data_IF_876404654514
#
_entry.id   IF_876404654514
#
_cell.length_a   1.000
_cell.length_b   1.000
_cell.length_c   1.000
_cell.angle_alpha   90.00
_cell.angle_beta   90.00
_cell.angle_gamma   90.00
#
_symmetry.space_group_name_H-M   'P 1'
#
loop_
_entity.id
_entity.type
_entity.pdbx_description
1 polymer ?
#
# COMPACT_ATOMS: atom_id res chain seq x y z
N UNK A 1 -3.22 -45.94 -8.17
CA UNK A 1 -1.47 -46.35 -6.64
C UNK A 1 -2.31 -46.38 -5.17
N UNK A 2 -1.67 -47.22 -4.51
CA UNK A 2 -1.64 -46.99 -2.85
C UNK A 2 -0.58 -46.95 -1.98
N UNK A 3 -0.92 -45.99 -1.34
CA UNK A 3 -0.12 -45.34 -0.11
C UNK A 3 0.47 -46.71 0.62
N UNK A 4 1.58 -47.20 0.69
CA UNK A 4 2.08 -48.22 1.63
C UNK A 4 3.21 -47.55 2.75
N UNK A 5 2.97 -46.31 3.34
CA UNK A 5 3.55 -46.02 4.43
C UNK A 5 3.02 -46.09 5.96
N UNK A 6 3.89 -45.79 7.18
CA UNK A 6 3.48 -46.15 8.03
C UNK A 6 2.37 -45.62 8.85
N UNK A 7 2.60 -44.36 8.29
CA UNK A 7 2.14 -42.64 9.04
C UNK A 7 0.57 -43.70 8.92
N UNK A 8 -0.25 -42.46 9.71
CA UNK A 8 -2.12 -42.72 9.87
C UNK A 8 -2.60 -42.40 9.03
N UNK A 9 -3.47 -43.09 8.10
CA UNK A 9 -4.51 -42.44 6.84
C UNK A 9 -5.85 -41.96 7.62
N UNK A 10 -6.09 -42.26 8.79
CA UNK A 10 -7.28 -41.91 9.56
C UNK A 10 -7.67 -40.34 9.24
N UNK A 11 -8.70 -40.40 9.09
CA UNK A 11 -9.22 -38.77 8.69
C UNK A 11 -8.56 -37.77 9.78
N UNK A 12 -8.13 -36.85 9.81
CA UNK A 12 -7.89 -35.82 10.92
C UNK A 12 -9.02 -34.99 10.76
N UNK A 13 -9.42 -33.93 12.59
CA UNK A 13 -10.39 -33.19 11.86
C UNK A 13 -9.67 -31.92 11.28
N UNK A 14 -10.17 -31.97 10.61
CA UNK A 14 -9.60 -30.62 9.30
C UNK A 14 -10.30 -28.91 10.32
N UNK A 15 -11.14 -29.45 11.75
CA UNK A 15 -11.55 -28.08 11.58
C UNK A 15 -10.33 -27.17 12.78
N UNK A 16 -9.73 -26.53 12.27
CA UNK A 16 -8.90 -25.54 13.16
C UNK A 16 -9.69 -25.11 13.73
N UNK A 17 -9.65 -25.21 15.73
CA UNK A 17 -10.40 -24.09 16.16
C UNK A 17 -9.92 -22.82 16.55
N UNK A 18 -8.42 -22.57 16.23
CA UNK A 18 -7.53 -21.50 16.48
C UNK A 18 -8.11 -20.58 15.31
N UNK A 19 -8.19 -19.28 15.85
CA UNK A 19 -8.71 -18.47 14.69
C UNK A 19 -10.20 -18.39 14.30
N UNK A 20 -10.96 -18.88 15.03
CA UNK A 20 -12.39 -19.46 14.20
C UNK A 20 -12.97 -18.20 15.00
N UNK A 21 -12.88 -17.51 15.94
CA UNK A 21 -13.80 -16.00 15.57
C UNK A 21 -13.32 -15.28 14.78
N UNK A 22 -12.06 -14.83 14.34
CA UNK A 22 -11.68 -13.96 13.75
C UNK A 22 -12.12 -14.47 12.13
N UNK A 23 -11.91 -15.83 12.00
CA UNK A 23 -13.00 -16.25 10.77
C UNK A 23 -14.41 -16.01 10.19
N UNK A 24 -14.81 -16.57 11.58
CA UNK A 24 -16.60 -16.00 11.56
C UNK A 24 -16.63 -14.88 11.50
N UNK A 25 -15.99 -13.57 12.27
CA UNK A 25 -15.89 -12.45 11.85
C UNK A 25 -16.18 -11.94 10.50
N UNK A 26 -14.97 -12.42 9.84
CA UNK A 26 -14.49 -11.65 8.55
C UNK A 26 -15.61 -12.39 7.68
N UNK A 27 -16.01 -13.81 7.79
CA UNK A 27 -17.86 -14.01 6.37
C UNK A 27 -18.64 -13.20 7.19
N UNK A 28 -18.49 -12.76 8.29
CA UNK A 28 -20.10 -11.83 8.99
C UNK A 28 -19.90 -10.58 7.91
N UNK A 29 -18.52 -9.54 7.98
CA UNK A 29 -18.00 -8.91 6.82
C UNK A 29 -18.02 -8.98 5.25
N UNK A 30 -17.48 -10.06 4.80
CA UNK A 30 -17.70 -10.50 3.25
C UNK A 30 -19.01 -10.99 2.89
N UNK A 31 -20.45 -10.84 4.28
CA UNK A 31 -21.91 -10.95 3.43
C UNK A 31 -22.22 -9.49 3.68
N UNK A 32 -21.34 -8.82 3.83
CA UNK A 32 -21.77 -6.94 3.63
C UNK A 32 -21.50 -6.73 2.74
N UNK A 33 -20.52 -6.93 1.64
CA UNK A 33 -19.60 -7.03 0.26
C UNK A 33 -20.85 -6.74 -0.85
N UNK A 34 -21.77 -6.26 -0.80
CA UNK A 34 -22.65 -5.46 -1.29
C UNK A 34 -23.68 -4.42 -1.22
N UNK A 35 -24.18 -4.20 -2.34
CA UNK A 35 -25.28 -2.82 -1.33
C UNK A 35 -25.81 -2.72 -0.13
N UNK A 36 -25.42 -2.21 0.34
CA UNK A 36 -26.83 -2.52 1.78
C UNK A 36 -27.83 -1.22 1.76
N UNK A 37 -28.49 -1.35 3.42
CA UNK A 37 -29.08 0.00 3.59
C UNK A 37 -28.64 0.85 3.94
N UNK A 38 -29.07 2.15 5.00
CA UNK A 38 -28.43 3.31 5.33
C UNK A 38 -27.72 2.77 6.52
N UNK A 39 -26.77 3.03 7.11
CA UNK A 39 -26.21 2.04 8.81
C UNK A 39 -25.05 1.19 8.18
N UNK A 40 -24.89 0.55 7.39
CA UNK A 40 -24.01 -0.60 7.28
C UNK A 40 -22.57 0.20 7.07
N UNK A 41 -22.34 1.16 6.35
CA UNK A 41 -21.00 2.01 6.64
C UNK A 41 -20.38 1.83 7.94
N UNK A 42 -21.55 2.40 9.13
CA UNK A 42 -21.19 2.53 9.89
C UNK A 42 -20.96 1.22 11.08
N UNK A 43 -21.55 0.19 10.64
CA UNK A 43 -21.31 -0.94 11.61
C UNK A 43 -19.78 -1.37 11.29
N UNK A 44 -19.48 -1.12 9.68
CA UNK A 44 -18.34 -1.50 9.16
C UNK A 44 -17.06 -1.07 9.81
N UNK A 45 -17.09 0.38 9.82
CA UNK A 45 -16.05 1.44 10.81
C UNK A 45 -15.06 0.81 11.43
N UNK A 46 -15.83 0.54 12.51
CA UNK A 46 -14.71 -0.09 13.89
C UNK A 46 -13.49 -1.25 13.10
N UNK A 47 -13.98 -1.95 12.57
CA UNK A 47 -13.33 -3.23 11.65
C UNK A 47 -12.11 -2.76 10.79
N UNK A 48 -11.70 -1.26 10.28
CA UNK A 48 -11.45 -1.08 9.75
C UNK A 48 -9.65 -0.55 10.56
N UNK A 49 -10.25 -0.53 11.97
CA UNK A 49 -9.00 -0.32 12.87
C UNK A 49 -8.52 -2.06 13.39
N UNK A 50 -8.91 -3.07 13.13
CA UNK A 50 -8.46 -4.35 13.25
C UNK A 50 -7.18 -4.54 13.41
N UNK A 51 -6.44 -5.20 13.96
CA UNK A 51 -4.93 -5.65 14.14
C UNK A 51 -5.08 -6.69 13.22
N UNK A 52 -6.07 -7.79 12.95
CA UNK A 52 -5.77 -9.00 11.60
C UNK A 52 -6.37 -7.94 10.44
N UNK A 53 -5.34 -7.99 9.68
CA UNK A 53 -5.29 -7.71 8.17
C UNK A 53 -6.65 -8.34 7.36
N UNK A 54 -6.90 -9.13 7.23
CA UNK A 54 -8.10 -10.02 6.69
C UNK A 54 -9.28 -9.51 7.04
N UNK A 55 -9.45 -9.19 8.33
CA UNK A 55 -10.89 -8.64 8.90
C UNK A 55 -10.59 -7.01 8.37
N UNK A 56 -9.31 -6.28 8.75
CA UNK A 56 -9.48 -5.02 8.08
C UNK A 56 -10.31 -4.93 6.43
N UNK A 57 -9.20 -5.84 5.75
CA UNK A 57 -9.48 -6.20 4.22
C UNK A 57 -11.22 -6.45 3.97
N UNK A 58 -11.68 -7.04 4.44
CA UNK A 58 -13.03 -7.60 4.55
C UNK A 58 -14.27 -6.19 4.83
N UNK A 59 -13.86 -5.81 5.96
CA UNK A 59 -14.42 -4.36 5.83
C UNK A 59 -14.40 -3.99 5.21
N UNK A 60 -13.47 -3.28 4.55
CA UNK A 60 -12.84 -1.95 3.85
C UNK A 60 -13.55 -1.95 2.54
N UNK A 61 -13.43 -3.66 1.75
CA UNK A 61 -14.11 -4.41 0.78
C UNK A 61 -15.68 -4.07 1.12
N UNK A 62 -16.29 -4.46 2.03
CA UNK A 62 -18.24 -3.98 2.09
C UNK A 62 -18.13 -2.44 2.74
N UNK A 63 -17.12 -1.69 3.08
CA UNK A 63 -17.30 -0.29 2.79
C UNK A 63 -17.65 0.41 1.18
N UNK A 64 -16.65 -0.70 0.69
CA UNK A 64 -16.69 0.15 -0.61
C UNK A 64 -17.76 -0.36 -1.87
N UNK A 65 -18.68 -1.29 -1.38
CA UNK A 65 -19.63 -1.74 -1.86
C UNK A 65 -21.03 -0.51 -0.99
N UNK A 66 -20.85 0.01 -0.50
CA UNK A 66 -21.69 1.41 0.01
C UNK A 66 -21.81 2.44 -0.61
N UNK A 67 -22.62 3.05 -1.19
CA UNK A 67 -22.64 4.55 -1.55
C UNK A 67 -21.82 5.46 -0.92
N UNK A 68 -20.67 5.80 -1.47
CA UNK A 68 -19.92 6.58 -1.50
C UNK A 68 -20.15 7.95 -0.49
N UNK A 69 -21.46 8.64 -1.42
CA UNK A 69 -21.48 10.07 -0.65
C UNK A 69 -22.13 9.59 0.98
N UNK A 70 -22.16 8.01 1.68
CA UNK A 70 -22.40 8.00 2.90
C UNK A 70 -21.43 7.95 3.92
N UNK A 71 -19.95 7.99 3.11
CA UNK A 71 -18.98 7.84 3.97
C UNK A 71 -17.79 8.51 4.09
N UNK A 72 -17.76 8.87 2.65
CA UNK A 72 -16.50 9.28 2.42
C UNK A 72 -16.49 10.90 3.13
N UNK A 73 -17.18 11.54 4.00
CA UNK A 73 -16.88 12.53 4.70
C UNK A 73 -16.08 11.90 5.83
N UNK A 74 -16.75 10.77 6.38
CA UNK A 74 -15.88 10.02 7.35
C UNK A 74 -14.91 9.58 7.83
N UNK A 75 -14.25 9.36 5.91
CA UNK A 75 -13.01 8.96 5.40
C UNK A 75 -11.68 9.61 5.69
N UNK A 76 -12.48 10.80 5.78
CA UNK A 76 -11.72 12.09 5.65
C UNK A 76 -11.33 12.62 6.84
N UNK A 77 -12.36 12.69 7.88
CA UNK A 77 -11.97 12.95 9.49
C UNK A 77 -11.55 12.01 9.92
N UNK A 78 -11.33 10.65 9.62
CA UNK A 78 -10.78 9.72 10.71
C UNK A 78 -10.05 9.90 11.23
N UNK A 79 -9.58 9.68 12.67
CA UNK A 79 -8.44 9.93 13.37
C UNK A 79 -7.46 8.40 13.86
N UNK A 80 -8.01 7.35 14.33
CA UNK A 80 -7.02 6.32 14.03
C UNK A 80 -6.49 5.86 12.71
N UNK A 81 -5.01 6.00 13.23
CA UNK A 81 -3.89 5.60 11.89
C UNK A 81 -4.74 4.41 10.67
N UNK A 82 -4.66 3.25 11.17
CA UNK A 82 -4.99 1.90 10.63
C UNK A 82 -6.33 2.46 9.93
N UNK A 83 -7.20 2.95 10.74
CA UNK A 83 -8.70 2.89 9.59
C UNK A 83 -8.38 3.89 8.62
N UNK A 84 -7.71 5.37 9.12
CA UNK A 84 -8.03 6.59 8.47
C UNK A 84 -7.58 5.68 6.97
N UNK A 85 -5.87 4.51 6.89
CA UNK A 85 -5.49 3.90 5.70
C UNK A 85 -6.45 3.30 4.91
N UNK A 86 -7.06 2.68 5.62
CA UNK A 86 -8.13 1.79 4.46
C UNK A 86 -9.27 2.71 4.06
N UNK A 87 -9.79 3.51 5.06
CA UNK A 87 -10.51 4.16 4.84
C UNK A 87 -10.25 5.30 3.49
N UNK A 88 -9.13 5.70 3.19
CA UNK A 88 -8.11 6.27 2.59
C UNK A 88 -8.31 5.37 1.31
N UNK A 89 -7.63 4.08 1.46
CA UNK A 89 -7.83 3.16 0.21
C UNK A 89 -9.13 2.91 -0.62
N UNK A 90 -10.26 3.10 0.52
CA UNK A 90 -11.65 3.30 -0.51
C UNK A 90 -12.16 4.01 -0.92
N UNK A 91 -12.19 5.09 -0.58
CA UNK A 91 -11.85 6.65 -1.26
C UNK A 91 -11.60 6.54 -2.23
N UNK A 92 -10.44 6.61 -2.55
CA UNK A 92 -9.35 6.33 -3.59
C UNK A 92 -9.63 6.00 -4.62
N UNK A 93 -10.47 4.71 -4.47
CA UNK A 93 -11.23 3.78 -5.57
C UNK A 93 -12.58 4.58 -5.56
N UNK A 94 -13.54 4.62 -5.30
CA UNK A 94 -15.16 4.98 -5.26
C UNK A 94 -15.15 6.31 -5.17
N UNK A 95 -14.11 7.60 -4.52
CA UNK A 95 -14.66 9.01 -4.39
C UNK A 95 -14.31 9.64 -6.17
N UNK A 96 -15.28 10.52 -6.11
CA UNK A 96 -14.90 11.87 -6.90
C UNK A 96 -13.02 12.50 -7.14
N UNK A 97 -12.53 12.59 -8.26
CA UNK A 97 -11.39 13.28 -8.33
C UNK A 97 -11.15 14.30 -7.70
N UNK A 98 -11.94 15.31 -7.17
CA UNK A 98 -12.38 16.47 -6.63
C UNK A 98 -11.85 16.16 -5.13
N UNK A 99 -11.86 15.02 -4.54
CA UNK A 99 -11.52 15.01 -3.09
C UNK A 99 -10.04 14.24 -2.85
N UNK A 100 -9.07 14.50 -3.67
CA UNK A 100 -8.01 14.17 -3.59
C UNK A 100 -6.86 14.69 -2.70
N UNK A 101 -7.55 16.76 -2.70
CA UNK A 101 -7.05 17.09 -2.07
C UNK A 101 -7.01 17.08 -0.37
N UNK A 102 -8.12 17.16 -0.48
CA UNK A 102 -8.56 16.65 0.94
C UNK A 102 -8.09 15.41 1.63
N UNK A 103 -8.04 14.67 0.87
CA UNK A 103 -7.79 13.05 1.26
C UNK A 103 -6.17 12.92 1.47
N UNK A 104 -5.23 13.78 0.36
CA UNK A 104 -4.07 13.78 1.08
C UNK A 104 -3.75 14.52 2.49
N UNK A 105 -4.48 15.46 2.72
CA UNK A 105 -4.11 16.05 3.67
C UNK A 105 -4.99 15.54 5.05
N UNK A 106 -5.54 14.52 4.93
CA UNK A 106 -5.97 13.54 5.94
C UNK A 106 -5.22 12.72 6.04
N UNK A 107 -4.04 11.91 5.52
CA UNK A 107 -3.48 10.99 5.13
C UNK A 107 -2.03 11.51 5.99
N UNK A 108 -2.34 12.97 5.75
CA UNK A 108 -0.78 13.65 5.67
C UNK A 108 -0.64 13.73 7.21
N UNK A 109 -1.83 13.94 7.97
CA UNK A 109 -1.84 13.82 9.41
C UNK A 109 -1.58 13.00 9.93
N UNK A 110 -0.86 11.60 9.54
CA UNK A 110 -0.86 9.74 10.49
C UNK A 110 0.93 9.86 10.95
N UNK A 111 0.76 9.95 12.06
CA UNK A 111 2.19 9.58 12.92
C UNK A 111 3.02 8.76 12.23
N UNK A 112 3.65 8.73 11.29
CA UNK A 112 4.66 7.95 10.63
C UNK A 112 5.12 6.81 12.14
N UNK A 113 5.73 7.64 13.29
CA UNK A 113 6.45 6.53 13.94
C UNK A 113 5.39 5.85 14.89
N UNK A 114 4.06 5.93 14.72
CA UNK A 114 3.27 5.07 15.10
C UNK A 114 3.05 3.76 14.44
N UNK A 115 3.48 3.60 13.12
CA UNK A 115 2.91 3.09 12.18
C UNK A 115 4.42 1.54 12.50
N UNK A 116 3.57 0.56 12.51
CA UNK A 116 4.50 -0.53 12.34
C UNK A 116 4.51 -0.67 10.42
N UNK A 117 5.63 -1.20 10.18
CA UNK A 117 6.58 -1.52 8.97
C UNK A 117 5.13 -1.73 8.03
N UNK A 118 3.85 -2.60 8.35
CA UNK A 118 2.76 -2.92 7.49
C UNK A 118 1.73 -1.64 7.16
N UNK A 119 1.76 -0.92 8.54
CA UNK A 119 0.74 0.57 8.04
C UNK A 119 1.80 1.63 7.54
N UNK A 120 3.00 1.67 7.79
CA UNK A 120 3.54 2.61 6.42
C UNK A 120 3.67 2.00 4.85
N UNK A 121 3.83 0.80 4.57
CA UNK A 121 3.15 0.23 3.52
C UNK A 121 1.97 0.43 2.97
N UNK A 122 0.78 0.38 4.27
CA UNK A 122 -0.38 0.45 3.67
C UNK A 122 -0.58 2.29 3.46
N UNK A 123 -0.33 3.24 4.19
CA UNK A 123 -0.23 4.92 3.83
C UNK A 123 0.64 5.11 2.56
N UNK A 124 1.96 4.77 2.19
CA UNK A 124 2.41 4.48 1.04
C UNK A 124 1.06 4.17 -0.19
N UNK A 125 0.83 2.99 -0.10
CA UNK A 125 -0.41 2.79 -0.81
C UNK A 125 -1.49 3.42 -0.82
N UNK A 126 -1.84 3.96 0.49
CA UNK A 126 -2.97 4.86 0.08
C UNK A 126 -2.85 6.19 -0.96
N UNK A 127 -1.05 6.91 -0.61
CA UNK A 127 -1.23 7.93 -1.23
C UNK A 127 -0.69 7.47 -2.64
N UNK A 128 -0.16 6.33 -3.06
CA UNK A 128 0.01 5.66 -4.67
C UNK A 128 -1.53 5.45 -5.44
N UNK A 129 -2.77 5.28 -4.70
CA UNK A 129 -4.37 4.89 -5.09
C UNK A 129 -4.42 6.53 -5.70
N UNK A 130 -4.65 7.42 -4.45
CA UNK A 130 -4.96 9.01 -4.49
C UNK A 130 -4.01 9.04 -5.40
N UNK A 131 -3.16 9.41 -6.12
CA UNK A 131 -1.98 9.59 -7.31
C UNK A 131 -2.17 8.47 -8.50
N UNK A 132 -3.19 7.92 -8.67
CA UNK A 132 -3.18 6.81 -9.83
C UNK A 132 -4.70 7.38 -10.02
N UNK A 133 -5.55 7.23 -9.51
CA UNK A 133 -7.35 6.94 -9.40
C UNK A 133 -7.63 8.56 -9.33
N UNK A 134 -7.42 9.07 -8.43
CA UNK A 134 -8.06 10.65 -8.32
C UNK A 134 -7.21 12.20 -9.34
N UNK A 135 -5.91 11.81 -9.91
CA UNK A 135 -5.37 12.19 -10.73
C UNK A 135 -3.80 12.56 -10.03
N UNK A 136 -2.71 12.86 -11.33
CA UNK A 136 -1.43 13.38 -10.44
C UNK A 136 -1.17 14.48 -9.41
N UNK A 137 -0.95 14.21 -7.99
CA UNK A 137 -0.76 15.23 -7.38
C UNK A 137 0.24 16.29 -8.15
N UNK A 138 -0.01 17.39 -7.86
CA UNK A 138 0.37 18.59 -8.22
C UNK A 138 1.17 19.88 -7.25
N UNK A 139 1.84 20.81 -7.32
CA UNK A 139 1.78 21.80 -6.71
C UNK A 139 2.20 21.55 -5.06
N UNK A 140 0.78 22.56 -4.40
CA UNK A 140 1.09 22.23 -2.53
C UNK A 140 0.80 20.96 -2.40
N UNK A 141 -0.31 19.97 -2.86
CA UNK A 141 -0.85 18.69 -2.61
C UNK A 141 0.48 18.17 -3.13
N UNK A 142 1.13 17.80 -3.62
CA UNK A 142 2.53 17.08 -4.13
C UNK A 142 3.63 16.96 -2.82
N UNK A 143 3.67 18.57 -2.44
CA UNK A 143 4.50 18.90 -1.85
C UNK A 143 4.18 18.40 0.24
N UNK A 144 2.86 18.51 0.07
CA UNK A 144 2.55 18.08 1.56
C UNK A 144 2.63 15.94 1.38
N UNK A 145 2.76 15.91 0.42
CA UNK A 145 3.47 14.04 0.24
C UNK A 145 4.83 14.27 0.60
N UNK A 146 5.46 14.87 -0.61
CA UNK A 146 6.97 14.85 -0.14
C UNK A 146 7.54 15.03 1.41
N UNK A 147 7.02 15.85 1.95
CA UNK A 147 7.19 16.41 3.19
C UNK A 147 6.89 15.61 4.39
N UNK A 148 6.08 14.28 3.80
CA UNK A 148 5.51 13.80 5.07
C UNK A 148 6.65 12.44 4.40
N UNK A 149 6.71 11.65 3.18
CA UNK A 149 7.28 10.62 2.99
C UNK A 149 8.89 10.66 2.63
N UNK A 150 9.62 11.85 1.70
CA UNK A 150 10.77 11.80 1.19
C UNK A 150 11.52 10.99 2.34
N UNK A 151 11.65 12.05 3.06
CA UNK A 151 12.54 11.48 4.48
C UNK A 151 13.45 9.88 4.59
N UNK A 152 11.74 9.20 4.38
CA UNK A 152 12.34 7.79 4.66
C UNK A 152 12.94 6.70 3.88
N UNK A 153 13.29 7.60 2.26
CA UNK A 153 13.87 7.10 1.50
C UNK A 153 15.50 7.45 1.37
N UNK A 154 16.00 6.62 1.39
CA UNK A 154 15.99 5.32 1.81
C UNK A 154 15.46 4.93 3.26
N UNK A 155 15.17 3.51 3.00
CA UNK A 155 14.15 2.83 4.12
C UNK A 155 15.85 1.46 4.70
N UNK A 156 15.78 1.38 5.68
CA UNK A 156 16.22 -0.40 5.73
C UNK A 156 15.63 -1.57 5.45
N UNK A 157 14.67 -1.24 5.34
CA UNK A 157 13.32 -2.47 4.80
C UNK A 157 13.33 -2.34 3.26
N UNK A 158 13.48 -3.32 2.23
CA UNK A 158 13.53 -3.70 1.01
C UNK A 158 12.19 -3.45 0.54
N UNK A 159 10.93 -3.77 1.45
CA UNK A 159 9.95 -3.44 1.13
C UNK A 159 8.98 -2.14 1.03
N UNK A 160 9.95 -1.65 1.64
CA UNK A 160 9.96 -0.23 1.86
C UNK A 160 10.13 0.75 1.00
N UNK A 161 11.18 0.12 0.61
CA UNK A 161 11.87 0.66 -0.66
C UNK A 161 11.74 0.91 -1.89
N UNK A 162 11.01 -0.14 -2.21
CA UNK A 162 10.12 -0.50 -3.24
C UNK A 162 9.02 0.49 -3.96
N UNK A 163 8.31 0.59 -2.47
CA UNK A 163 7.26 1.20 -2.64
C UNK A 163 7.46 3.04 -2.19
N UNK A 164 8.25 3.33 -1.55
CA UNK A 164 9.03 4.67 -1.66
C UNK A 164 9.63 5.32 -3.19
N UNK A 165 10.60 4.21 -3.62
CA UNK A 165 11.04 4.65 -4.79
C UNK A 165 9.61 5.05 -5.98
N UNK A 166 8.93 3.82 -5.86
CA UNK A 166 7.42 3.87 -7.21
C UNK A 166 6.85 5.06 -6.90
N UNK A 167 6.92 5.39 -5.48
CA UNK A 167 5.57 7.25 -4.88
C UNK A 167 6.48 7.86 -5.37
N UNK A 168 7.84 8.24 -5.20
CA UNK A 168 9.01 9.27 -5.12
C UNK A 168 9.55 9.44 -6.96
N UNK A 169 9.48 8.59 -6.97
CA UNK A 169 9.70 8.11 -8.74
C UNK A 169 8.23 9.14 -9.62
N UNK A 170 7.28 8.74 -9.06
CA UNK A 170 6.02 8.93 -9.28
C UNK A 170 6.06 10.39 -9.54
N UNK A 171 6.09 11.05 -8.10
CA UNK A 171 6.27 11.90 -7.85
C UNK A 171 7.27 13.39 -8.52
N UNK A 172 8.52 12.78 -9.33
CA UNK A 172 9.23 13.60 -9.88
C UNK A 172 10.49 13.68 -8.05
N UNK A 173 10.76 13.56 -6.93
CA UNK A 173 10.93 13.89 -5.91
C UNK A 173 12.66 14.28 -6.17
N UNK A 174 12.80 15.49 -5.41
CA UNK A 174 14.07 15.37 -5.43
C UNK A 174 15.37 14.66 -4.99
N UNK A 175 16.54 14.95 -6.17
CA UNK A 175 17.45 12.88 -5.91
C UNK A 175 17.03 12.29 -5.65
N UNK A 176 15.58 11.86 -6.54
CA UNK A 176 15.00 10.08 -6.59
C UNK A 176 16.03 9.28 -7.05
N UNK A 177 16.12 10.01 -8.13
CA UNK A 177 17.24 8.68 -9.12
C UNK A 177 18.70 8.55 -8.13
N UNK A 178 19.26 9.35 -8.04
CA UNK A 178 20.66 8.95 -7.71
C UNK A 178 20.68 8.11 -6.27
N UNK A 179 19.25 8.59 -5.37
CA UNK A 179 19.02 7.50 -4.51
C UNK A 179 18.60 6.21 -5.07
N UNK A 180 17.72 5.71 -6.31
CA UNK A 180 17.22 4.83 -6.75
C UNK A 180 18.49 4.25 -7.30
N UNK A 181 19.23 4.62 -7.78
CA UNK A 181 20.70 3.97 -8.33
C UNK A 181 21.31 3.55 -7.34
N UNK A 182 21.58 4.20 -6.27
CA UNK A 182 22.05 3.54 -5.04
C UNK A 182 21.87 2.23 -4.68
N UNK A 183 20.85 2.12 -4.19
CA UNK A 183 19.99 0.82 -3.96
C UNK A 183 19.98 -0.33 -5.06
N UNK A 184 19.73 0.47 -6.45
CA UNK A 184 20.16 -0.63 -7.50
C UNK A 184 21.47 -1.68 -7.73
N UNK A 185 22.35 -0.38 -7.42
CA UNK A 185 24.06 -1.07 -7.27
C UNK A 185 24.23 -1.57 -6.29
N UNK A 186 23.44 -1.38 -5.00
CA UNK A 186 23.68 -2.63 -3.50
C UNK A 186 22.54 -3.59 -3.60
N UNK A 187 21.64 -3.81 -4.74
CA UNK A 187 20.82 -5.15 -4.53
C UNK A 187 21.31 -6.18 -4.75
N UNK A 188 21.08 -6.82 -3.74
CA UNK A 188 21.44 -8.25 -3.73
C UNK A 188 20.22 -9.47 -4.51
N UNK A 189 19.05 -9.19 -4.52
CA UNK A 189 18.53 -9.71 -5.86
C UNK A 189 18.21 -9.26 -6.78
N UNK A 190 18.40 -10.13 -7.49
CA UNK A 190 17.80 -10.08 -8.94
C UNK A 190 16.46 -9.18 -9.17
N UNK A 191 15.32 -9.54 -8.30
CA UNK A 191 14.48 -9.12 -7.96
C UNK A 191 13.93 -7.29 -8.28
N UNK A 192 14.98 -7.16 -7.02
CA UNK A 192 14.83 -5.76 -6.27
C UNK A 192 15.94 -5.07 -7.60
N UNK A 193 17.31 -5.40 -8.25
CA UNK A 193 17.43 -4.76 -9.10
C UNK A 193 16.46 -4.72 -10.72
N UNK A 194 16.43 -5.66 -10.85
CA UNK A 194 14.76 -5.27 -11.84
C UNK A 194 14.03 -4.33 -11.12
N UNK A 195 13.38 -4.28 -10.28
CA UNK A 195 12.81 -3.65 -9.99
C UNK A 195 12.74 -2.13 -10.08
N UNK A 196 14.12 -1.89 -9.18
CA UNK A 196 14.72 -0.49 -9.71
C UNK A 196 14.91 -0.03 -10.99
N UNK A 197 15.69 -0.74 -11.92
CA UNK A 197 15.91 -0.61 -13.13
C UNK A 197 14.42 -0.33 -14.08
N UNK A 198 13.50 -0.88 -13.56
CA UNK A 198 12.28 -1.27 -13.98
C UNK A 198 11.37 0.59 -14.37
N UNK A 199 11.41 1.39 -12.68
CA UNK A 199 10.80 2.41 -12.25
C UNK A 199 11.42 3.27 -12.82
N UNK A 200 13.18 3.44 -12.61
CA UNK A 200 14.40 4.59 -13.56
C UNK A 200 13.65 4.35 -14.62
N UNK A 201 13.11 3.57 -15.54
CA UNK A 201 13.78 3.61 -16.81
C UNK A 201 12.95 4.84 -17.95
N UNK A 202 11.58 5.07 -17.51
CA UNK A 202 11.02 6.16 -17.55
C UNK A 202 11.13 7.37 -16.78
N UNK A 203 12.05 7.64 -16.47
CA UNK A 203 12.11 8.96 -15.85
C UNK A 203 13.00 9.70 -16.71
N UNK A 204 13.21 11.09 -16.83
CA UNK A 204 13.54 11.71 -17.48
C UNK A 204 14.37 13.00 -17.04
N UNK A 205 13.89 13.18 -15.66
CA UNK A 205 14.56 14.41 -14.89
C UNK A 205 15.39 13.62 -13.80
N UNK A 206 16.43 14.32 -13.83
CA UNK A 206 17.57 14.23 -12.35
C UNK A 206 18.62 13.37 -12.32
N UNK A 207 18.89 12.77 -14.09
CA UNK A 207 19.83 11.83 -14.75
C UNK A 207 21.18 12.93 -14.49
N UNK A 208 22.41 12.13 -14.34
CA UNK A 208 23.75 12.60 -14.79
C UNK A 208 24.44 11.80 -15.98
N UNK A 209 25.19 11.88 -16.08
CA UNK A 209 26.21 10.92 -16.92
C UNK A 209 26.81 9.75 -16.76
N UNK A 210 27.11 9.96 -15.43
CA UNK A 210 27.24 8.93 -14.60
C UNK A 210 26.31 8.11 -14.24
N UNK A 211 25.63 8.84 -13.32
CA UNK A 211 24.11 7.63 -13.43
C UNK A 211 23.39 6.86 -14.75
N UNK A 212 23.53 7.53 -15.88
CA UNK A 212 23.17 6.62 -16.65
C UNK A 212 24.40 5.70 -17.21
N UNK A 213 25.60 5.90 -16.86
CA UNK A 213 26.44 4.70 -16.64
C UNK A 213 26.08 3.77 -16.14
N UNK A 214 26.34 4.23 -14.61
CA UNK A 214 26.19 3.18 -13.22
C UNK A 214 24.66 2.31 -13.71
N UNK A 215 23.27 3.13 -14.19
CA UNK A 215 22.05 2.40 -14.54
C UNK A 215 22.42 1.10 -15.57
N UNK A 216 23.36 1.29 -16.73
CA UNK A 216 24.00 0.40 -17.85
C UNK A 216 24.43 -0.43 -17.32
N UNK A 217 26.13 -0.27 -16.65
CA UNK A 217 26.47 -0.92 -16.10
C UNK A 217 26.04 -2.25 -15.28
N UNK A 218 24.74 -1.99 -14.42
CA UNK A 218 23.80 -2.87 -13.96
C UNK A 218 23.33 -4.03 -14.46
N UNK A 219 22.67 -3.70 -15.79
CA UNK A 219 22.83 -4.88 -16.32
C UNK A 219 23.33 -5.65 -17.24
N UNK A 220 24.69 -5.35 -17.38
CA UNK A 220 25.70 -5.67 -18.10
C UNK A 220 26.39 -7.02 -16.78
N UNK A 221 26.43 -6.29 -15.46
CA UNK A 221 26.91 -7.25 -14.22
C UNK A 221 25.52 -8.42 -14.15
N UNK A 222 24.58 -7.64 -13.99
CA UNK A 222 23.19 -9.45 -14.06
C UNK A 222 23.75 -10.44 -15.49
N UNK A 223 23.93 -9.72 -16.40
CA UNK A 223 23.98 -11.03 -17.45
C UNK A 223 25.56 -11.87 -17.17
N UNK A 224 26.27 -11.23 -16.42
CA UNK A 224 27.81 -11.73 -16.10
C UNK A 224 27.64 -12.95 -15.06
N UNK A 225 26.47 -12.91 -14.25
CA UNK A 225 26.14 -13.81 -12.76
C UNK A 225 24.93 -14.73 -12.87
#
# INVERSE_FOLDING_TARGET
>A
MTYSGKESTVAVDGKNVDGQKERTLRRQLEALQRPGPVGVSESLWPHLASPDRHIRFAARVAIEHQPVERWARRALSETRPRARIEAAIALARHGDKSLQVALITSLSRTKLSSLDQAGQLGLLRAYGLAALRMGRPTGATRKTILDHVDGLFPAESASLNRELAQLLIYLDAPAVVPRTLALLTAARTQQDRLQYALLLRKQTNGWTREGRKAYFDSFNAAAAA
#
